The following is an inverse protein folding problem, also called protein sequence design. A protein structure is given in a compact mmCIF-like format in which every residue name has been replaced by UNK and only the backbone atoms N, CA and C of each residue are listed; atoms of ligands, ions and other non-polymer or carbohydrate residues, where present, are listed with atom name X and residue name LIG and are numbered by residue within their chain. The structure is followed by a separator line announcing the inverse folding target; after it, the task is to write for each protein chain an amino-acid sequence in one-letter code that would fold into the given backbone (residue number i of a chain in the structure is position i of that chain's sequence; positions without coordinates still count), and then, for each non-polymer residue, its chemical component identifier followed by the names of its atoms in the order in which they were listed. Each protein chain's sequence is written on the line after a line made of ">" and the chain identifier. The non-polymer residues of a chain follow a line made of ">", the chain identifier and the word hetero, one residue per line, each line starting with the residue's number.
data_IF_545928793352
#
_entry.id   IF_545928793352
#
_cell.length_a   1.000
_cell.length_b   1.000
_cell.length_c   1.000
_cell.angle_alpha   90.00
_cell.angle_beta   90.00
_cell.angle_gamma   90.00
#
_symmetry.space_group_name_H-M   'P 1'
#
loop_
_entity.id
_entity.type
_entity.pdbx_description
1 polymer ?
#
# COMPACT_ATOMS: atom_id res chain seq x y z
N UNK A 1 -18.88 228.66 104.08
CA UNK A 1 -19.97 229.49 105.39
C UNK A 1 -19.31 228.59 106.78
N UNK A 2 -19.31 229.79 107.49
CA UNK A 2 -19.13 229.43 109.04
C UNK A 2 -20.08 229.03 109.52
N UNK A 3 -20.01 227.88 110.01
CA UNK A 3 -20.45 227.47 111.75
C UNK A 3 -19.80 226.64 112.63
N UNK A 4 -19.09 226.64 113.34
CA UNK A 4 -18.93 226.39 115.04
C UNK A 4 -18.79 224.63 114.26
N UNK A 5 -17.12 224.30 114.50
CA UNK A 5 -16.72 223.17 114.97
C UNK A 5 -17.40 222.77 116.36
N UNK A 6 -18.17 222.08 116.67
CA UNK A 6 -18.01 220.92 117.97
C UNK A 6 -17.29 220.43 118.01
N UNK A 7 -15.86 220.87 119.19
CA UNK A 7 -14.76 220.05 119.15
C UNK A 7 -15.37 219.15 120.76
N UNK A 8 -15.83 217.83 120.16
CA UNK A 8 -16.37 217.17 121.76
C UNK A 8 -15.18 216.70 121.98
N UNK A 9 -15.72 216.24 123.29
CA UNK A 9 -14.35 215.81 124.35
C UNK A 9 -13.16 214.34 123.51
N UNK A 10 -12.09 215.09 123.67
CA UNK A 10 -11.07 214.50 122.58
C UNK A 10 -10.69 213.44 124.07
N UNK A 11 -10.55 212.17 123.84
CA UNK A 11 -9.70 211.24 124.97
C UNK A 11 -8.31 210.65 124.68
N UNK A 12 -7.02 211.10 125.49
CA UNK A 12 -5.99 210.86 124.82
C UNK A 12 -5.74 209.95 125.70
N UNK A 13 -5.42 208.51 125.00
CA UNK A 13 -5.18 207.42 125.68
C UNK A 13 -3.62 207.15 125.94
N UNK A 14 -3.28 207.40 127.37
CA UNK A 14 -1.58 207.70 127.46
C UNK A 14 -1.26 206.33 127.91
N UNK A 15 -0.14 205.94 127.18
CA UNK A 15 0.38 205.08 127.83
C UNK A 15 1.80 205.19 128.82
N UNK A 16 1.82 205.08 129.85
CA UNK A 16 2.42 205.50 130.63
C UNK A 16 3.28 204.94 131.50
N UNK A 17 4.47 204.42 131.58
CA UNK A 17 5.40 203.45 132.38
C UNK A 17 5.66 204.77 133.39
N UNK A 18 5.80 203.49 135.16
CA UNK A 18 5.84 204.54 136.24
C UNK A 18 7.38 203.67 136.87
N UNK A 19 8.29 204.78 137.09
CA UNK A 19 9.57 204.53 137.86
C UNK A 19 9.61 205.34 138.69
N UNK A 20 10.47 204.96 139.98
CA UNK A 20 10.04 205.44 141.35
C UNK A 20 10.77 207.13 140.90
N UNK A 21 11.53 207.45 140.20
CA UNK A 21 12.32 208.76 140.34
C UNK A 21 11.82 209.84 138.71
N UNK A 22 11.00 209.03 137.86
CA UNK A 22 10.10 209.71 136.90
C UNK A 22 9.09 209.22 136.39
N UNK A 23 7.86 209.07 136.01
CA UNK A 23 7.13 208.51 135.29
C UNK A 23 7.35 208.98 133.34
N UNK A 24 7.26 208.23 132.74
CA UNK A 24 7.41 208.27 131.47
C UNK A 24 6.71 207.58 130.27
N UNK A 25 6.29 208.62 129.18
CA UNK A 25 4.82 208.34 128.47
C UNK A 25 5.54 207.87 126.51
N UNK A 26 5.28 206.59 126.90
CA UNK A 26 5.74 206.02 125.34
C UNK A 26 4.69 206.79 124.30
N UNK A 27 3.35 205.98 124.24
CA UNK A 27 2.48 206.62 123.27
C UNK A 27 0.98 207.61 123.91
N UNK A 28 0.99 208.30 123.36
CA UNK A 28 -0.10 209.33 123.64
C UNK A 28 -1.40 209.39 122.36
N UNK A 29 -2.36 208.49 122.47
CA UNK A 29 -3.20 208.94 121.15
C UNK A 29 -4.58 209.45 121.55
N UNK A 30 -4.48 211.16 120.71
CA UNK A 30 -5.14 211.60 121.21
C UNK A 30 -6.39 211.26 120.05
N UNK A 31 -7.63 210.74 120.91
CA UNK A 31 -8.55 210.29 119.83
C UNK A 31 -10.13 211.39 120.39
N UNK A 32 -10.18 212.03 118.77
CA UNK A 32 -11.73 212.16 118.28
C UNK A 32 -12.63 211.70 118.06
N UNK A 33 -14.19 212.09 118.14
CA UNK A 33 -15.45 211.76 117.22
C UNK A 33 -15.08 212.34 115.72
N UNK A 34 -15.51 211.26 114.97
CA UNK A 34 -15.07 211.48 113.73
C UNK A 34 -16.07 212.00 113.15
N UNK A 35 -15.74 212.92 111.93
CA UNK A 35 -17.04 213.75 111.33
C UNK A 35 -17.83 212.68 110.65
N UNK A 36 -18.56 212.94 110.23
CA UNK A 36 -19.87 212.30 109.18
C UNK A 36 -18.83 212.35 107.61
N UNK A 37 -18.08 213.17 107.47
CA UNK A 37 -17.16 213.30 105.95
C UNK A 37 -16.22 212.78 106.10
N UNK A 38 -15.48 212.40 107.15
CA UNK A 38 -14.29 211.07 107.36
C UNK A 38 -14.81 209.63 106.84
N UNK A 39 -16.46 209.33 107.71
CA UNK A 39 -16.94 208.09 107.78
C UNK A 39 -17.08 208.03 106.66
N UNK A 40 -18.03 209.00 105.31
CA UNK A 40 -18.00 208.92 104.10
C UNK A 40 -16.88 208.67 103.44
N UNK A 41 -15.91 209.30 103.60
CA UNK A 41 -14.75 209.19 103.02
C UNK A 41 -14.33 207.54 103.21
N UNK A 42 -13.80 207.37 104.29
CA UNK A 42 -13.97 205.65 104.86
C UNK A 42 -14.84 204.76 103.89
N UNK A 43 -15.87 204.97 103.39
CA UNK A 43 -17.22 204.09 102.96
C UNK A 43 -16.75 204.78 101.57
N UNK A 44 -16.47 205.29 100.78
CA UNK A 44 -16.21 205.68 99.40
C UNK A 44 -14.92 205.10 99.15
N UNK A 45 -13.43 204.91 100.34
CA UNK A 45 -12.44 204.12 99.92
C UNK A 45 -12.72 202.69 100.13
N UNK A 46 -13.32 202.42 100.86
CA UNK A 46 -14.12 200.28 100.99
C UNK A 46 -14.99 200.35 99.81
N UNK A 47 -15.53 201.42 99.29
CA UNK A 47 -16.83 200.78 98.07
C UNK A 47 -15.78 200.85 96.82
N UNK A 48 -15.22 201.94 96.48
CA UNK A 48 -14.63 201.86 95.26
C UNK A 48 -13.36 201.19 95.40
N UNK A 49 -12.71 200.12 96.91
CA UNK A 49 -11.72 198.80 96.68
C UNK A 49 -12.82 197.82 96.33
N UNK A 50 -13.92 197.58 97.09
CA UNK A 50 -14.89 196.67 96.91
C UNK A 50 -15.28 196.53 95.39
N UNK A 51 -15.47 197.80 94.65
CA UNK A 51 -15.72 197.53 92.79
C UNK A 51 -14.87 197.17 92.58
N UNK A 52 -13.24 197.65 92.94
CA UNK A 52 -12.25 197.44 91.73
C UNK A 52 -11.80 195.45 92.42
N UNK A 53 -12.23 194.91 93.05
CA UNK A 53 -12.03 193.84 93.45
C UNK A 53 -13.29 192.73 92.73
N UNK A 54 -14.23 194.05 92.92
CA UNK A 54 -15.65 192.54 91.52
C UNK A 54 -14.94 192.96 90.22
N UNK A 55 -14.88 194.21 89.48
CA UNK A 55 -14.21 194.29 88.35
C UNK A 55 -12.93 193.45 88.12
N UNK A 56 -12.00 192.56 89.45
CA UNK A 56 -10.93 191.70 89.26
C UNK A 56 -11.80 190.78 89.01
N UNK A 57 -12.31 189.97 89.70
CA UNK A 57 -13.09 188.72 90.17
C UNK A 57 -14.19 188.48 88.85
N UNK A 58 -14.60 189.46 88.24
CA UNK A 58 -15.29 189.33 86.94
C UNK A 58 -13.89 189.09 85.34
N UNK A 59 -13.03 189.77 85.84
CA UNK A 59 -12.60 189.71 84.64
C UNK A 59 -11.58 188.03 84.68
N UNK A 60 -11.32 187.83 85.92
CA UNK A 60 -10.87 186.26 86.45
C UNK A 60 -12.00 185.59 86.05
N UNK A 61 -12.92 185.76 86.29
CA UNK A 61 -14.38 184.83 85.64
C UNK A 61 -14.51 184.76 84.36
N UNK A 62 -14.31 185.63 83.87
CA UNK A 62 -14.37 185.66 82.03
C UNK A 62 -13.04 184.86 81.80
N UNK A 63 -12.64 185.13 81.65
CA UNK A 63 -10.99 184.37 81.53
C UNK A 63 -11.27 183.36 81.65
N UNK A 64 -11.42 182.66 83.01
CA UNK A 64 -11.97 181.28 83.46
C UNK A 64 -13.34 180.32 82.53
N UNK A 65 -14.39 181.32 82.19
CA UNK A 65 -15.02 180.98 81.23
C UNK A 65 -14.71 180.62 79.95
N UNK A 66 -13.43 181.81 79.39
CA UNK A 66 -13.15 181.17 77.86
C UNK A 66 -11.58 180.39 78.01
N UNK A 67 -11.02 179.96 79.00
CA UNK A 67 -10.16 178.71 79.23
C UNK A 67 -11.35 177.93 79.44
N UNK A 68 -12.28 177.77 80.35
CA UNK A 68 -13.19 176.43 79.86
C UNK A 68 -13.75 175.91 78.89
N UNK A 69 -14.72 177.29 78.23
CA UNK A 69 -14.87 176.46 76.60
C UNK A 69 -13.83 176.13 75.98
N UNK A 70 -12.58 177.03 75.92
CA UNK A 70 -11.60 176.23 74.99
C UNK A 70 -11.07 175.08 75.29
N UNK A 71 -10.80 174.69 76.91
CA UNK A 71 -10.48 172.92 77.07
C UNK A 71 -12.24 172.17 76.95
N UNK A 72 -13.28 172.56 77.11
CA UNK A 72 -14.47 172.03 76.35
C UNK A 72 -14.33 171.73 74.82
N UNK A 73 -14.09 172.87 73.87
CA UNK A 73 -13.90 173.03 72.59
C UNK A 73 -13.10 171.40 72.54
N UNK A 74 -11.83 171.67 72.99
CA UNK A 74 -10.54 170.55 72.42
C UNK A 74 -11.06 169.37 73.12
N UNK A 75 -12.07 169.60 73.92
CA UNK A 75 -11.90 167.63 74.52
C UNK A 75 -12.84 167.54 73.67
N UNK A 76 -14.18 168.00 72.75
CA UNK A 76 -15.31 167.25 72.16
C UNK A 76 -14.27 167.40 70.40
N UNK A 77 -13.15 167.93 70.51
CA UNK A 77 -12.50 167.31 69.09
C UNK A 77 -11.70 166.30 69.11
N UNK A 78 -10.97 166.37 70.49
CA UNK A 78 -10.74 165.00 70.60
C UNK A 78 -11.22 163.62 70.83
N UNK A 79 -12.74 163.93 71.32
CA UNK A 79 -13.87 163.16 71.29
C UNK A 79 -13.95 162.33 69.86
N UNK A 80 -13.99 163.64 69.13
CA UNK A 80 -14.56 163.59 67.80
C UNK A 80 -13.48 162.89 66.58
N UNK A 81 -12.07 163.07 67.09
CA UNK A 81 -10.76 162.40 66.63
C UNK A 81 -10.47 161.14 67.00
N UNK A 82 -10.96 160.52 68.74
CA UNK A 82 -10.97 159.22 69.05
C UNK A 82 -12.25 158.54 68.60
N UNK A 83 -12.90 159.20 68.06
CA UNK A 83 -14.23 158.28 67.15
C UNK A 83 -14.23 158.11 65.70
N UNK A 84 -13.54 158.73 65.18
CA UNK A 84 -13.03 158.97 63.74
C UNK A 84 -11.66 157.59 63.53
N UNK A 85 -10.93 157.80 64.48
CA UNK A 85 -9.84 156.53 64.42
C UNK A 85 -10.47 155.23 64.82
N UNK A 86 -11.34 155.18 66.16
CA UNK A 86 -12.10 153.87 66.55
C UNK A 86 -13.07 153.04 65.43
N UNK A 87 -13.92 154.42 64.56
CA UNK A 87 -14.20 153.90 63.42
C UNK A 87 -13.66 153.32 62.51
N UNK A 88 -12.70 154.06 61.60
CA UNK A 88 -11.64 153.41 60.74
C UNK A 88 -10.55 152.21 61.46
N UNK A 89 -10.08 152.07 62.50
CA UNK A 89 -9.33 151.18 62.87
C UNK A 89 -10.60 149.69 63.02
N UNK A 90 -11.76 149.90 63.46
CA UNK A 90 -13.10 149.00 63.09
C UNK A 90 -13.57 148.79 61.63
N UNK A 91 -13.29 149.85 61.04
CA UNK A 91 -13.15 149.03 59.05
C UNK A 91 -12.72 148.34 58.89
N UNK A 92 -11.19 149.01 59.26
CA UNK A 92 -9.70 148.10 58.71
C UNK A 92 -9.98 146.56 59.26
N UNK A 93 -10.12 146.70 60.38
CA UNK A 93 -10.25 145.08 61.33
C UNK A 93 -11.06 144.37 60.05
N UNK A 94 -12.40 144.92 59.99
CA UNK A 94 -13.62 143.83 59.23
C UNK A 94 -13.37 144.08 58.07
N UNK A 95 -12.07 144.70 57.41
CA UNK A 95 -11.74 144.54 56.11
C UNK A 95 -10.71 143.10 56.15
N UNK A 96 -9.97 143.13 57.04
CA UNK A 96 -8.93 142.23 57.02
C UNK A 96 -9.42 140.89 57.37
N UNK A 97 -10.88 140.63 58.70
CA UNK A 97 -11.36 139.89 58.74
C UNK A 97 -11.93 138.97 57.23
N UNK A 98 -13.12 139.97 56.50
CA UNK A 98 -13.61 139.83 55.65
C UNK A 98 -12.92 139.08 54.20
N UNK A 99 -11.36 139.61 54.45
CA UNK A 99 -10.62 139.08 53.23
C UNK A 99 -10.07 137.86 53.83
N UNK A 100 -9.73 137.77 55.16
CA UNK A 100 -9.50 136.30 55.56
C UNK A 100 -10.37 135.23 55.75
N UNK A 101 -11.49 135.67 55.70
CA UNK A 101 -12.50 134.59 55.82
C UNK A 101 -12.53 134.20 54.12
N UNK A 102 -12.40 134.68 53.46
CA UNK A 102 -12.47 134.79 51.66
C UNK A 102 -11.77 133.52 51.58
N UNK A 103 -10.33 134.37 51.99
CA UNK A 103 -9.16 133.11 52.08
C UNK A 103 -9.51 131.69 52.27
N UNK A 104 -9.51 132.07 53.74
CA UNK A 104 -10.00 130.55 54.14
C UNK A 104 -10.92 129.64 53.50
N UNK A 105 -12.27 130.56 53.06
CA UNK A 105 -13.37 129.72 52.47
C UNK A 105 -12.39 129.43 50.44
N UNK A 106 -11.68 130.20 49.82
CA UNK A 106 -11.09 129.95 49.10
C UNK A 106 -10.35 128.46 48.89
N UNK A 107 -9.27 128.35 50.13
CA UNK A 107 -8.92 127.24 50.74
C UNK A 107 -9.54 126.36 51.11
N UNK A 108 -10.91 126.26 51.47
CA UNK A 108 -11.68 125.23 51.86
C UNK A 108 -12.43 124.54 50.46
N UNK A 109 -12.37 125.30 49.48
CA UNK A 109 -13.59 125.41 47.89
C UNK A 109 -12.42 124.20 47.18
N UNK A 110 -10.83 124.57 47.25
CA UNK A 110 -9.89 123.94 47.05
C UNK A 110 -9.66 123.08 47.49
N UNK A 111 -9.59 122.73 48.79
CA UNK A 111 -9.08 121.05 48.96
C UNK A 111 -10.07 120.77 48.87
N UNK A 112 -11.79 120.53 49.07
CA UNK A 112 -13.10 120.12 48.94
C UNK A 112 -12.82 119.37 47.50
N UNK A 113 -12.57 120.23 46.29
CA UNK A 113 -12.37 119.92 45.10
C UNK A 113 -11.04 118.81 44.72
N UNK A 114 -9.89 119.09 45.36
CA UNK A 114 -9.29 117.90 45.47
C UNK A 114 -9.27 116.75 45.90
N UNK A 115 -9.85 116.43 47.21
CA UNK A 115 -10.13 115.73 48.02
C UNK A 115 -11.49 114.63 47.05
N UNK A 116 -12.41 115.46 46.79
CA UNK A 116 -13.41 114.96 45.54
C UNK A 116 -12.72 114.28 44.37
N UNK A 117 -11.93 115.36 43.92
CA UNK A 117 -11.15 114.15 42.63
C UNK A 117 -10.57 112.83 43.01
N UNK A 118 -10.03 113.34 44.36
CA UNK A 118 -9.24 111.99 44.15
C UNK A 118 -9.56 110.87 44.74
N UNK A 119 -11.09 110.53 45.36
CA UNK A 119 -12.01 110.09 45.98
C UNK A 119 -12.88 109.85 44.30
N UNK A 120 -13.03 110.43 43.53
CA UNK A 120 -13.25 109.77 42.09
C UNK A 120 -12.47 108.71 41.68
N UNK A 121 -11.41 109.01 41.71
CA UNK A 121 -10.48 108.75 41.15
C UNK A 121 -10.17 106.95 41.89
N UNK A 122 -10.00 107.25 43.17
CA UNK A 122 -9.55 106.09 43.58
C UNK A 122 -10.90 104.87 43.23
N UNK A 123 -12.19 105.68 43.18
CA UNK A 123 -13.58 104.56 42.81
C UNK A 123 -13.24 104.05 41.04
N UNK A 124 -12.72 104.82 40.33
CA UNK A 124 -12.56 104.66 38.87
C UNK A 124 -11.58 103.83 38.66
N UNK A 125 -10.39 103.63 39.91
CA UNK A 125 -9.42 102.81 39.63
C UNK A 125 -9.84 101.60 40.37
N UNK A 126 -10.39 101.94 41.16
CA UNK A 126 -11.24 100.17 41.75
C UNK A 126 -12.00 98.97 41.01
N UNK A 127 -13.00 100.03 40.47
CA UNK A 127 -14.20 99.97 39.94
C UNK A 127 -13.39 98.96 38.37
N UNK A 128 -11.95 99.86 37.42
CA UNK A 128 -11.62 99.05 36.46
C UNK A 128 -10.70 97.80 37.23
N UNK A 129 -10.13 98.00 38.26
CA UNK A 129 -9.41 96.78 38.88
C UNK A 129 -10.59 95.26 39.21
N UNK A 130 -11.60 95.77 39.75
CA UNK A 130 -12.72 94.46 39.59
C UNK A 130 -13.05 94.06 38.33
N UNK A 131 -13.20 95.28 37.03
CA UNK A 131 -13.38 94.43 35.69
C UNK A 131 -12.61 93.99 35.36
N UNK A 132 -11.31 94.37 35.70
CA UNK A 132 -10.02 93.27 35.21
C UNK A 132 -10.14 92.01 35.41
N UNK A 133 -10.08 91.66 36.98
CA UNK A 133 -10.41 90.65 37.54
C UNK A 133 -12.04 89.91 37.16
N UNK A 134 -12.52 90.48 36.84
CA UNK A 134 -14.22 89.28 36.62
C UNK A 134 -13.61 88.89 35.14
N UNK A 135 -13.24 89.82 34.10
CA UNK A 135 -12.95 89.38 32.64
C UNK A 135 -11.81 88.38 33.02
N UNK A 136 -10.66 88.92 33.67
CA UNK A 136 -9.65 87.49 33.62
C UNK A 136 -10.27 86.05 34.56
N UNK A 137 -11.01 86.13 35.47
CA UNK A 137 -12.12 85.12 35.97
C UNK A 137 -12.80 84.21 35.18
N UNK A 138 -13.76 85.22 34.11
CA UNK A 138 -14.63 84.80 33.43
C UNK A 138 -13.53 83.99 32.16
N UNK A 139 -12.17 84.88 31.62
CA UNK A 139 -11.90 84.23 30.71
C UNK A 139 -10.95 82.66 31.28
N UNK A 140 -10.59 82.54 32.46
CA UNK A 140 -9.99 81.57 32.99
C UNK A 140 -10.90 80.23 33.17
N UNK A 141 -12.25 80.94 33.77
CA UNK A 141 -13.52 80.16 33.71
C UNK A 141 -14.31 79.59 32.34
N UNK A 142 -13.85 79.91 31.40
CA UNK A 142 -14.25 79.60 30.09
C UNK A 142 -13.16 78.91 29.43
N UNK A 143 -11.56 78.92 29.95
CA UNK A 143 -10.49 78.18 29.33
C UNK A 143 -10.60 76.86 30.04
N UNK A 144 -11.16 77.01 30.98
CA UNK A 144 -11.14 75.77 32.39
C UNK A 144 -12.62 74.98 31.95
N UNK A 145 -13.41 75.04 31.41
CA UNK A 145 -14.51 74.73 30.59
C UNK A 145 -14.53 73.84 29.47
N UNK A 146 -13.73 74.77 28.27
CA UNK A 146 -13.49 74.10 26.81
C UNK A 146 -12.32 72.94 27.02
N UNK A 147 -11.16 73.11 28.44
CA UNK A 147 -9.96 71.93 28.99
C UNK A 147 -10.80 70.75 29.32
N UNK A 148 -11.94 71.37 30.11
CA UNK A 148 -12.62 70.11 30.87
C UNK A 148 -13.63 69.48 30.03
N UNK A 149 -14.30 69.90 28.87
CA UNK A 149 -14.50 69.19 27.82
C UNK A 149 -13.58 68.01 26.68
N UNK A 150 -12.76 68.87 26.63
CA UNK A 150 -11.90 67.83 25.79
C UNK A 150 -11.13 67.23 26.55
N UNK A 151 -10.78 66.69 27.56
CA UNK A 151 -10.71 65.93 28.38
C UNK A 151 -11.84 65.00 28.60
N UNK A 152 -12.54 65.40 28.61
CA UNK A 152 -13.85 63.99 28.85
C UNK A 152 -14.40 63.70 27.19
N UNK A 153 -13.91 64.35 26.08
CA UNK A 153 -13.90 63.93 24.73
C UNK A 153 -12.65 63.22 24.58
N UNK A 154 -11.66 63.05 25.35
CA UNK A 154 -10.26 62.77 25.47
C UNK A 154 -10.52 61.31 25.93
N UNK A 155 -11.23 61.20 27.12
CA UNK A 155 -11.47 60.12 28.20
C UNK A 155 -12.14 58.56 27.50
N UNK A 156 -13.14 59.40 26.79
CA UNK A 156 -14.26 58.55 26.12
C UNK A 156 -13.78 57.91 25.00
N UNK A 157 -13.14 58.96 24.33
CA UNK A 157 -12.38 57.96 23.00
C UNK A 157 -11.44 56.94 23.63
N UNK A 158 -10.73 56.96 24.66
CA UNK A 158 -9.68 56.19 24.97
C UNK A 158 -10.34 55.05 25.33
N UNK A 159 -11.36 55.26 26.40
CA UNK A 159 -12.66 54.05 26.46
C UNK A 159 -12.94 53.24 25.14
N UNK A 160 -13.33 53.75 24.35
CA UNK A 160 -14.01 53.32 22.95
C UNK A 160 -12.83 52.34 22.24
N UNK A 161 -11.78 53.03 22.42
CA UNK A 161 -10.56 52.53 22.04
C UNK A 161 -10.01 51.06 22.60
N UNK A 162 -10.40 51.13 23.93
CA UNK A 162 -10.04 49.97 24.85
C UNK A 162 -10.93 48.72 24.64
N UNK A 163 -12.02 49.41 24.22
CA UNK A 163 -13.45 48.16 23.97
C UNK A 163 -13.09 47.65 22.86
N UNK A 164 -12.29 48.34 21.77
CA UNK A 164 -12.18 47.88 20.37
C UNK A 164 -10.78 46.99 20.63
N UNK A 165 -9.91 47.35 21.19
CA UNK A 165 -8.75 46.54 21.71
C UNK A 165 -9.11 45.12 22.46
N UNK A 166 -10.10 45.24 23.65
CA UNK A 166 -10.63 43.92 24.05
C UNK A 166 -11.03 43.24 23.12
N UNK A 167 -12.40 43.60 22.18
CA UNK A 167 -12.82 42.46 20.99
C UNK A 167 -12.02 42.36 20.21
N UNK A 168 -10.84 42.58 19.77
CA UNK A 168 -9.89 42.36 18.48
C UNK A 168 -8.85 41.53 19.29
N UNK A 169 -8.73 41.90 20.25
CA UNK A 169 -8.29 40.46 21.30
C UNK A 169 -8.46 38.98 21.43
N UNK A 170 -10.20 39.38 22.02
CA UNK A 170 -11.25 38.21 21.88
C UNK A 170 -11.45 37.39 20.89
N UNK A 171 -11.12 38.22 19.62
CA UNK A 171 -11.57 38.01 17.89
C UNK A 171 -10.19 37.06 17.44
N UNK A 172 -8.76 37.87 17.86
CA UNK A 172 -7.68 37.09 17.60
C UNK A 172 -7.46 35.82 18.24
N UNK A 173 -7.84 35.52 19.74
CA UNK A 173 -7.52 34.38 20.37
C UNK A 173 -8.58 33.42 19.69
N UNK A 174 -9.86 33.61 19.31
CA UNK A 174 -10.83 32.55 18.70
C UNK A 174 -10.71 32.43 16.96
N UNK A 175 -9.55 33.18 16.38
CA UNK A 175 -8.96 32.79 15.39
C UNK A 175 -7.60 31.95 15.34
N UNK A 176 -7.34 32.32 16.41
CA UNK A 176 -5.50 31.34 17.01
C UNK A 176 -6.19 29.77 17.33
N UNK A 177 -7.66 29.66 18.27
CA UNK A 177 -8.34 28.53 18.66
C UNK A 177 -8.57 27.81 16.97
N UNK A 178 -8.90 28.58 16.51
CA UNK A 178 -9.68 27.81 14.98
C UNK A 178 -8.34 27.34 14.00
N UNK A 179 -7.61 28.21 13.96
CA UNK A 179 -6.38 28.10 13.10
C UNK A 179 -5.13 26.95 14.08
N UNK A 180 -5.78 26.37 15.33
CA UNK A 180 -4.79 25.38 16.24
C UNK A 180 -5.64 23.60 15.92
N UNK A 181 -6.76 24.29 15.77
CA UNK A 181 -7.64 23.33 15.40
C UNK A 181 -7.84 22.75 13.93
N UNK A 182 -7.36 23.79 13.12
CA UNK A 182 -7.10 23.43 11.69
C UNK A 182 -5.89 22.58 11.26
N UNK A 183 -5.17 22.85 12.08
CA UNK A 183 -3.66 22.33 12.03
C UNK A 183 -3.15 20.64 12.72
N UNK A 184 -3.96 20.40 13.79
CA UNK A 184 -4.25 19.19 14.47
C UNK A 184 -5.19 18.29 13.82
N UNK A 185 -6.48 18.89 13.00
CA UNK A 185 -6.77 17.92 11.77
C UNK A 185 -6.05 17.69 10.44
N UNK A 186 -5.34 18.96 9.90
CA UNK A 186 -4.38 18.29 8.83
C UNK A 186 -3.41 17.23 9.34
N UNK A 187 -3.09 17.37 10.74
CA UNK A 187 -1.92 16.33 11.02
C UNK A 187 -2.71 15.22 11.36
N UNK A 188 -3.72 15.11 11.58
CA UNK A 188 -4.98 13.64 11.69
C UNK A 188 -4.76 13.17 10.23
N UNK A 189 -5.38 14.27 9.00
CA UNK A 189 -5.30 13.42 7.91
C UNK A 189 -3.99 13.10 7.32
N UNK A 190 -2.85 14.10 7.73
CA UNK A 190 -1.43 13.22 6.95
C UNK A 190 -1.14 11.76 7.65
N UNK A 191 -1.19 11.70 8.97
CA UNK A 191 -0.86 10.93 10.12
C UNK A 191 -2.17 9.31 9.28
N UNK A 192 -3.28 9.36 9.02
CA UNK A 192 -4.07 8.84 8.36
C UNK A 192 -4.03 8.10 6.70
N UNK A 193 -3.27 9.27 6.47
CA UNK A 193 -3.22 8.69 4.85
C UNK A 193 -1.73 8.42 4.59
N UNK A 194 -0.54 8.70 5.64
CA UNK A 194 0.16 7.66 5.60
C UNK A 194 -0.02 6.14 6.37
N UNK A 195 -0.97 6.04 6.74
CA UNK A 195 -1.09 4.77 7.42
C UNK A 195 -2.20 4.17 6.30
N UNK A 196 -2.90 4.80 5.76
CA UNK A 196 -3.50 4.23 4.36
C UNK A 196 -2.52 4.19 3.06
N UNK A 197 -1.34 4.74 2.92
CA UNK A 197 -0.26 4.46 1.90
C UNK A 197 0.64 2.92 2.66
N UNK A 198 0.76 2.69 3.87
CA UNK A 198 1.19 1.75 4.53
C UNK A 198 0.64 0.47 4.39
N UNK A 199 -0.88 0.64 4.31
CA UNK A 199 -1.86 -0.47 4.32
C UNK A 199 -1.73 -0.31 2.92
N UNK A 200 -1.70 -0.20 1.47
CA UNK A 200 -1.73 -0.33 0.22
C UNK A 200 -0.39 -0.84 0.31
N UNK A 201 0.54 -0.60 0.59
CA UNK A 201 1.86 -0.92 0.19
C UNK A 201 1.76 -2.60 0.55
N UNK A 202 1.55 -2.91 1.86
CA UNK A 202 1.22 -4.56 2.28
C UNK A 202 0.32 -4.96 1.46
N UNK A 203 -1.03 -4.76 1.29
CA UNK A 203 -1.58 -5.00 0.21
C UNK A 203 -1.07 -5.38 -0.84
N UNK A 204 -0.77 -4.73 -1.66
CA UNK A 204 0.48 -5.10 -3.11
C UNK A 204 1.20 -6.14 -2.65
N UNK A 205 1.82 -6.05 -1.47
CA UNK A 205 3.21 -7.12 -0.98
C UNK A 205 2.20 -8.44 -1.03
N UNK A 206 0.73 -8.18 -0.67
CA UNK A 206 0.13 -9.78 -0.91
C UNK A 206 -0.28 -9.73 -2.13
N UNK A 207 -1.08 -9.04 -2.70
CA UNK A 207 -1.14 -9.17 -4.05
C UNK A 207 -0.01 -10.11 -5.35
N UNK A 208 1.37 -9.64 -5.17
CA UNK A 208 2.32 -9.91 -5.61
C UNK A 208 2.47 -11.59 -4.84
N UNK A 209 2.73 -11.90 -3.92
CA UNK A 209 2.70 -13.13 -3.61
C UNK A 209 1.82 -14.06 -3.88
N UNK A 210 0.28 -13.55 -4.13
CA UNK A 210 -0.83 -14.56 -4.41
C UNK A 210 -0.43 -14.35 -5.83
N UNK A 211 -0.05 -13.34 -6.86
CA UNK A 211 -0.05 -14.25 -8.22
C UNK A 211 0.99 -14.63 -8.40
N UNK A 212 2.42 -14.40 -7.57
CA UNK A 212 3.36 -15.41 -7.87
C UNK A 212 2.87 -17.16 -7.78
N UNK A 213 2.17 -16.97 -6.61
CA UNK A 213 1.55 -18.64 -6.09
C UNK A 213 0.68 -18.55 -7.62
N UNK A 214 -0.15 -17.85 -7.72
CA UNK A 214 -0.76 -18.47 -8.95
C UNK A 214 -0.11 -18.86 -10.09
N UNK A 215 0.82 -18.08 -10.59
CA UNK A 215 2.13 -18.41 -11.55
C UNK A 215 2.68 -19.97 -11.68
N UNK A 216 3.36 -20.14 -10.01
CA UNK A 216 3.48 -21.26 -9.96
C UNK A 216 3.10 -22.53 -10.50
N UNK A 217 1.03 -22.29 -9.42
CA UNK A 217 0.49 -23.32 -10.03
C UNK A 217 0.22 -23.69 -11.41
N UNK A 218 0.07 -22.61 -11.93
CA UNK A 218 -0.36 -22.84 -13.42
C UNK A 218 0.93 -23.16 -14.04
N UNK A 219 2.08 -23.04 -13.74
CA UNK A 219 3.26 -23.91 -14.28
C UNK A 219 3.39 -25.14 -14.02
N UNK A 220 3.19 -25.22 -12.36
CA UNK A 220 2.85 -26.64 -11.92
C UNK A 220 1.95 -27.44 -13.13
N UNK A 221 0.51 -26.89 -13.14
CA UNK A 221 -0.28 -27.55 -13.78
C UNK A 221 0.21 -27.86 -15.33
N UNK A 222 0.69 -27.18 -16.10
CA UNK A 222 1.39 -26.68 -17.43
C UNK A 222 2.56 -28.12 -17.64
N UNK A 223 3.17 -28.13 -16.43
CA UNK A 223 4.39 -29.23 -16.73
C UNK A 223 3.24 -31.03 -16.39
N UNK A 224 2.55 -31.06 -15.02
CA UNK A 224 1.92 -31.71 -15.22
C UNK A 224 0.82 -32.16 -16.36
N UNK A 225 0.17 -31.54 -17.17
CA UNK A 225 -0.27 -31.65 -18.81
C UNK A 225 0.86 -32.19 -19.36
N UNK A 226 1.78 -31.40 -19.46
CA UNK A 226 2.81 -32.31 -20.70
C UNK A 226 3.40 -33.85 -19.90
N UNK A 227 3.34 -33.78 -19.09
CA UNK A 227 4.04 -35.45 -18.26
C UNK A 227 2.42 -36.39 -18.42
N UNK A 228 1.06 -35.93 -18.16
CA UNK A 228 0.46 -36.85 -18.30
C UNK A 228 0.22 -36.74 -19.86
N UNK A 229 0.25 -35.78 -21.02
CA UNK A 229 0.77 -35.93 -22.64
C UNK A 229 1.76 -36.97 -22.93
N UNK A 230 2.76 -37.35 -22.25
CA UNK A 230 3.74 -38.00 -22.47
C UNK A 230 3.22 -39.15 -21.74
N UNK A 231 2.70 -39.81 -20.53
CA UNK A 231 2.20 -40.50 -20.09
C UNK A 231 1.15 -41.31 -21.29
N UNK A 232 0.56 -40.30 -21.84
CA UNK A 232 -0.98 -40.63 -22.57
C UNK A 232 0.23 -41.19 -23.85
N UNK A 233 0.97 -40.75 -24.90
CA UNK A 233 1.67 -41.08 -25.97
C UNK A 233 2.38 -42.46 -25.21
N UNK A 234 2.89 -43.13 -24.42
CA UNK A 234 3.25 -44.01 -23.83
C UNK A 234 2.38 -44.80 -24.09
N UNK A 235 0.83 -44.86 -23.36
CA UNK A 235 0.05 -45.80 -23.25
C UNK A 235 -0.28 -45.96 -24.44
N UNK A 236 -0.62 -44.84 -25.56
CA UNK A 236 -0.98 -45.11 -27.08
C UNK A 236 0.00 -46.28 -27.66
N UNK A 237 1.08 -45.31 -27.50
CA UNK A 237 2.53 -46.47 -28.32
C UNK A 237 2.27 -47.94 -27.89
N UNK A 238 2.24 -48.08 -26.11
CA UNK A 238 2.00 -49.73 -25.66
C UNK A 238 1.35 -50.28 -26.04
N UNK A 239 -0.32 -49.28 -26.32
CA UNK A 239 -1.60 -50.33 -26.53
C UNK A 239 -1.66 -50.04 -27.85
N UNK A 240 -1.19 -49.80 -29.37
CA UNK A 240 -0.87 -50.41 -30.55
C UNK A 240 0.34 -51.48 -30.22
N UNK A 241 1.62 -51.19 -29.47
CA UNK A 241 1.75 -52.64 -29.93
C UNK A 241 1.52 -53.45 -29.25
N UNK A 242 0.26 -53.79 -28.01
CA UNK A 242 -0.34 -54.41 -27.66
C UNK A 242 -1.28 -55.28 -28.65
N UNK A 243 -1.97 -54.37 -29.59
CA UNK A 243 -2.71 -54.74 -30.35
C UNK A 243 -2.21 -55.42 -31.78
N UNK A 244 -0.34 -54.84 -32.03
CA UNK A 244 0.50 -55.86 -33.05
C UNK A 244 0.08 -57.05 -32.89
N UNK A 245 1.22 -57.35 -30.75
CA UNK A 245 1.05 -58.32 -30.54
C UNK A 245 -0.33 -59.21 -30.62
N UNK A 246 -1.30 -59.08 -30.35
CA UNK A 246 -2.50 -59.77 -30.79
C UNK A 246 -3.16 -59.91 -31.92
N UNK A 247 -2.90 -59.51 -33.01
CA UNK A 247 -2.58 -59.19 -34.26
C UNK A 247 -1.60 -60.59 -34.58
N UNK A 248 -0.40 -60.16 -34.01
CA UNK A 248 0.17 -61.66 -34.64
C UNK A 248 0.08 -62.79 -33.45
N UNK A 249 -0.44 -62.94 -32.24
CA UNK A 249 -0.75 -64.17 -31.67
C UNK A 249 -1.98 -64.28 -32.76
N UNK A 250 -2.65 -63.75 -32.83
CA UNK A 250 -4.19 -64.29 -33.69
C UNK A 250 -3.77 -64.98 -35.00
N UNK A 251 -2.48 -64.06 -35.97
CA UNK A 251 -2.16 -64.73 -37.54
C UNK A 251 -1.11 -66.38 -36.81
N UNK A 252 -0.22 -66.30 -35.81
CA UNK A 252 0.25 -67.55 -35.10
C UNK A 252 -0.65 -68.68 -34.93
N UNK A 253 -1.86 -68.37 -34.40
CA UNK A 253 -3.05 -69.01 -33.77
C UNK A 253 -3.70 -69.50 -35.03
N UNK A 254 -4.08 -68.95 -36.38
CA UNK A 254 -4.57 -68.90 -37.62
C UNK A 254 -3.81 -69.76 -38.26
N UNK A 255 -2.29 -69.49 -37.92
CA UNK A 255 -1.37 -70.52 -38.93
C UNK A 255 -1.03 -71.72 -38.72
N UNK A 256 -0.86 -71.55 -36.59
CA UNK A 256 -1.19 -73.33 -35.90
C UNK A 256 -1.99 -73.69 -36.40
N UNK A 257 -3.25 -73.26 -36.47
CA UNK A 257 -4.62 -74.04 -36.38
C UNK A 257 -4.52 -74.67 -38.21
N UNK A 258 -4.24 -73.82 -38.59
CA UNK A 258 -4.42 -74.35 -40.28
C UNK A 258 -2.77 -75.98 -40.66
N UNK A 259 -2.06 -75.43 -39.74
CA UNK A 259 -0.85 -76.83 -39.77
C UNK A 259 -1.27 -77.86 -38.49
N UNK A 260 -2.46 -77.75 -38.04
CA UNK A 260 -3.21 -78.82 -37.17
C UNK A 260 -4.13 -79.14 -37.62
N UNK A 261 -5.07 -78.57 -39.33
CA UNK A 261 -5.78 -78.99 -39.97
C UNK A 261 -5.16 -79.85 -41.31
N UNK A 262 -3.79 -79.31 -41.75
CA UNK A 262 -3.32 -79.99 -42.23
C UNK A 262 -2.37 -81.15 -41.79
N UNK A 263 -2.01 -80.94 -40.45
CA UNK A 263 -1.67 -82.56 -39.72
C UNK A 263 -2.58 -83.66 -39.55
N UNK A 264 -4.27 -82.94 -39.41
CA UNK A 264 -5.22 -83.79 -39.52
C UNK A 264 -5.72 -84.54 -40.70
N UNK A 265 -5.65 -83.89 -41.86
CA UNK A 265 -5.71 -84.29 -43.30
C UNK A 265 -4.61 -85.53 -43.63
N UNK A 266 -3.44 -85.09 -43.33
CA UNK A 266 -2.36 -85.95 -43.48
C UNK A 266 -2.73 -87.13 -42.84
N UNK A 267 -3.18 -86.90 -41.46
CA UNK A 267 -3.66 -88.29 -40.91
C UNK A 267 -4.42 -88.97 -41.17
N UNK A 268 -5.53 -88.45 -41.29
CA UNK A 268 -6.77 -89.20 -41.96
C UNK A 268 -6.29 -89.70 -43.50
N UNK A 269 -5.60 -89.31 -44.14
CA UNK A 269 -5.11 -89.77 -45.57
C UNK A 269 -3.97 -90.92 -45.03
N UNK A 270 -2.95 -90.99 -44.18
CA UNK A 270 -2.71 -91.88 -43.72
C UNK A 270 -3.36 -93.11 -43.00
N UNK A 271 -4.09 -92.61 -42.19
CA UNK A 271 -5.53 -93.91 -41.97
C UNK A 271 -6.28 -94.55 -43.10
N UNK A 272 -6.28 -93.66 -44.05
CA UNK A 272 -6.29 -94.40 -45.87
C UNK A 272 -5.92 -94.98 -46.67
N UNK A 273 -4.59 -94.53 -46.22
CA UNK A 273 -3.28 -95.48 -46.71
C UNK A 273 -3.50 -96.88 -45.99
N UNK A 274 -3.57 -96.66 -44.75
CA UNK A 274 -3.14 -98.12 -43.96
C UNK A 274 -4.54 -98.74 -43.76
N UNK A 275 -5.54 -98.43 -44.25
CA UNK A 275 -6.70 -99.29 -44.67
C UNK A 275 -6.78 -99.73 -46.35
N UNK A 276 -5.71 -99.02 -47.13
CA UNK A 276 -5.35 -99.82 -47.95
C UNK A 276 -4.26 -100.49 -48.16
N UNK A 277 -3.23 -100.64 -47.29
CA UNK A 277 -2.25 -101.58 -46.80
C UNK A 277 -3.01 -103.02 -46.33
N UNK A 278 -4.32 -102.31 -45.50
CA UNK A 278 -4.73 -103.84 -44.54
C UNK A 278 -5.55 -104.64 -45.67
N UNK A 279 -6.18 -104.32 -46.59
CA UNK A 279 -7.07 -104.32 -47.59
C UNK A 279 -6.08 -105.48 -48.63
N UNK A 280 -4.71 -104.86 -48.80
CA UNK A 280 -3.85 -105.54 -49.83
C UNK A 280 -3.03 -106.64 -49.27
N UNK A 281 -2.83 -106.62 -47.72
CA UNK A 281 -2.55 -107.40 -46.83
C UNK A 281 -3.49 -108.73 -46.91
N UNK A 282 -5.00 -108.21 -46.46
CA UNK A 282 -5.74 -109.55 -46.27
C UNK A 282 -5.83 -110.24 -47.80
N UNK A 283 -5.85 -109.23 -48.71
CA UNK A 283 -6.06 -110.14 -50.37
C UNK A 283 -5.14 -110.97 -50.50
N UNK A 284 -3.72 -110.39 -50.27
CA UNK A 284 -2.55 -111.05 -50.62
C UNK A 284 -2.51 -112.65 -49.32
N UNK A 285 -3.14 -112.11 -48.65
CA UNK A 285 -3.02 -113.74 -47.66
C UNK A 285 -4.17 -114.72 -48.32
N UNK A 286 -5.15 -114.10 -48.66
CA UNK A 286 -6.38 -114.66 -49.30
C UNK A 286 -5.70 -116.10 -50.75
N UNK A 287 -4.61 -114.57 -51.49
CA UNK A 287 -4.23 -115.39 -52.56
C UNK A 287 -3.34 -116.60 -51.90
N UNK A 288 -2.45 -116.45 -50.94
CA UNK A 288 -1.56 -117.15 -50.57
C UNK A 288 -2.29 -118.59 -50.44
N UNK A 289 -3.10 -118.46 -49.20
CA UNK A 289 -4.23 -119.40 -49.20
C UNK A 289 -4.61 -120.33 -50.06
N UNK A 290 -5.40 -119.95 -50.71
CA UNK A 290 -5.73 -120.52 -52.45
C UNK A 290 -4.38 -121.37 -53.35
N UNK A 291 -3.11 -120.46 -52.92
CA UNK A 291 -2.37 -121.12 -53.70
C UNK A 291 -1.55 -122.13 -52.59
N UNK A 292 -1.75 -122.26 -51.42
CA UNK A 292 -0.99 -123.17 -50.67
C UNK A 292 -2.61 -124.71 -50.71
N UNK A 293 -3.67 -124.40 -51.21
CA UNK A 293 -4.52 -125.18 -51.13
C UNK A 293 -4.50 -126.26 -52.65
N UNK A 294 -4.42 -125.76 -53.53
CA UNK A 294 -3.88 -125.30 -55.00
C UNK A 294 -2.47 -126.41 -55.09
N UNK A 295 -1.49 -126.56 -53.98
CA UNK A 295 -0.47 -127.21 -53.68
C UNK A 295 -0.68 -128.26 -53.39
N UNK A 296 -1.18 -128.41 -52.29
CA UNK A 296 -1.90 -130.06 -51.45
C UNK A 296 -3.21 -130.73 -52.68
N UNK A 297 -3.66 -129.93 -53.53
CA UNK A 297 -4.89 -130.38 -54.42
C UNK A 297 -3.52 -131.16 -55.50
N UNK A 298 -2.56 -130.08 -56.23
CA UNK A 298 -2.05 -131.05 -56.95
C UNK A 298 -0.96 -132.40 -56.35
N UNK A 299 -0.64 -132.00 -55.06
CA UNK A 299 -0.11 -133.26 -54.38
C UNK A 299 -0.62 -134.67 -53.99
N UNK A 300 -1.76 -134.45 -54.03
CA UNK A 300 -2.75 -135.98 -54.02
C UNK A 300 -3.03 -135.99 -55.44
N UNK A 301 -3.41 -135.43 -56.05
CA UNK A 301 -2.88 -136.12 -57.81
C UNK A 301 -1.89 -136.76 -58.05
N UNK A 302 -0.78 -135.99 -57.71
CA UNK A 302 0.51 -136.65 -58.02
C UNK A 302 0.64 -137.72 -57.49
N UNK A 303 0.08 -138.28 -56.47
CA UNK A 303 0.03 -139.31 -55.30
C UNK A 303 -1.13 -140.61 -55.86
N UNK A 304 -2.30 -140.38 -56.76
CA UNK A 304 -3.01 -141.49 -57.15
C UNK A 304 -2.72 -141.66 -58.86
N UNK A 305 -2.02 -140.74 -59.41
CA UNK A 305 -1.32 -140.89 -60.60
C UNK A 305 -0.42 -142.08 -60.82
N UNK A 306 0.73 -141.56 -59.64
CA UNK A 306 1.50 -142.58 -59.15
C UNK A 306 1.04 -143.84 -58.94
N UNK A 307 -0.04 -143.97 -58.25
CA UNK A 307 -0.83 -145.11 -57.84
C UNK A 307 -1.06 -146.21 -59.00
N UNK A 308 -1.86 -145.47 -59.69
CA UNK A 308 -2.88 -145.85 -61.16
C UNK A 308 -1.48 -146.01 -62.50
N UNK A 309 -0.45 -145.50 -62.51
CA UNK A 309 0.58 -146.03 -63.32
C UNK A 309 1.41 -147.26 -62.79
N UNK A 310 1.47 -147.44 -61.75
CA UNK A 310 2.32 -148.37 -61.20
C UNK A 310 1.00 -150.02 -61.03
N UNK A 311 -0.29 -149.80 -61.14
CA UNK A 311 -1.30 -150.53 -61.40
C UNK A 311 -1.43 -150.94 -63.00
N UNK A 312 -1.14 -149.66 -63.21
CA UNK A 312 -0.71 -150.09 -65.50
C UNK A 312 0.48 -150.56 -65.88
N UNK A 313 0.92 -150.89 -65.26
CA UNK A 313 2.40 -151.21 -65.71
C UNK A 313 2.24 -152.64 -64.96
N UNK A 314 1.77 -152.73 -64.22
CA UNK A 314 1.69 -154.48 -63.62
C UNK A 314 0.51 -155.63 -64.64
N UNK A 315 -0.45 -154.57 -64.81
CA UNK A 315 -1.51 -154.96 -65.92
C UNK A 315 -0.75 -155.11 -67.92
N UNK A 316 0.31 -153.61 -67.75
CA UNK A 316 0.69 -154.21 -69.13
C UNK A 316 1.71 -155.44 -69.20
N UNK A 317 2.05 -155.47 -68.27
CA UNK A 317 3.15 -156.56 -68.55
C UNK A 317 2.52 -158.13 -68.80
N UNK A 318 1.79 -158.28 -67.90
CA UNK A 318 0.61 -159.61 -67.92
C UNK A 318 0.21 -159.57 -69.44
N UNK A 319 -0.42 -158.78 -69.91
CA UNK A 319 -0.85 -158.74 -70.91
C UNK A 319 0.56 -159.21 -71.98
N UNK A 320 1.59 -158.54 -71.79
CA UNK A 320 2.68 -159.07 -72.73
C UNK A 320 2.63 -160.17 -73.09
N UNK A 321 2.97 -161.06 -71.81
CA UNK A 321 3.52 -162.33 -71.79
C UNK A 321 2.13 -163.11 -72.56
N UNK A 322 0.59 -162.76 -72.10
CA UNK A 322 0.02 -163.10 -72.86
C UNK A 322 -0.16 -163.24 -74.09
N UNK A 323 0.19 -162.33 -75.22
CA UNK A 323 0.26 -161.81 -76.34
C UNK A 323 1.52 -162.98 -76.65
N UNK A 324 2.53 -162.61 -76.74
CA UNK A 324 3.64 -163.74 -76.77
C UNK A 324 3.68 -165.09 -76.92
N UNK A 325 2.86 -165.75 -75.74
CA UNK A 325 2.61 -166.95 -75.69
C UNK A 325 1.24 -166.86 -77.11
N UNK A 326 0.62 -166.42 -77.23
CA UNK A 326 -0.58 -166.76 -78.19
C UNK A 326 0.05 -166.22 -79.56
N UNK A 327 1.25 -165.65 -79.97
CA UNK A 327 1.46 -165.40 -81.43
C UNK A 327 2.59 -166.69 -81.57
N UNK A 328 3.45 -167.64 -80.45
CA UNK A 328 3.97 -168.42 -81.26
C UNK A 328 3.36 -169.71 -81.34
N UNK A 329 2.00 -169.95 -80.45
CA UNK A 329 0.96 -170.98 -81.31
C UNK A 329 0.30 -170.61 -82.69
N UNK A 330 0.02 -169.18 -82.86
CA UNK A 330 -0.45 -169.30 -84.29
C UNK A 330 0.08 -169.21 -85.38
N UNK A 331 1.40 -168.80 -85.18
CA UNK A 331 2.61 -169.21 -85.87
C UNK A 331 2.82 -170.94 -86.50
N UNK A 332 2.83 -171.75 -85.65
CA UNK A 332 2.90 -173.07 -85.33
C UNK A 332 2.00 -173.56 -86.56
N UNK A 333 0.57 -173.48 -86.26
CA UNK A 333 -0.31 -173.61 -86.90
C UNK A 333 -0.51 -173.25 -88.62
N UNK A 334 -0.43 -171.99 -88.72
CA UNK A 334 -0.20 -171.56 -89.94
C UNK A 334 0.92 -172.21 -90.86
N UNK A 335 2.32 -172.63 -89.97
CA UNK A 335 3.21 -173.55 -90.80
C UNK A 335 2.76 -174.43 -91.30
N UNK A 336 1.79 -175.29 -90.90
CA UNK A 336 0.92 -176.62 -90.24
C UNK A 336 0.12 -176.41 -91.91
N UNK A 337 -0.93 -175.49 -91.56
CA UNK A 337 -1.70 -175.23 -92.76
C UNK A 337 -0.99 -175.08 -94.00
N UNK A 338 -0.30 -174.14 -94.26
CA UNK A 338 0.52 -173.41 -95.02
C UNK A 338 1.12 -175.41 -95.87
N UNK A 339 1.57 -175.98 -95.22
CA UNK A 339 2.09 -177.11 -95.90
C UNK A 339 1.38 -178.39 -96.27
N UNK A 340 0.20 -177.86 -96.37
CA UNK A 340 -0.79 -178.85 -96.29
C UNK A 340 -1.08 -178.58 -98.14
N UNK A 341 -2.18 -176.93 -98.17
CA UNK A 341 -2.30 -176.51 -99.42
C UNK A 341 -1.56 -176.25 -100.51
N UNK A 342 0.27 -176.52 -100.23
CA UNK A 342 1.21 -176.44 -101.08
C UNK A 342 1.47 -178.08 -101.83
N UNK A 343 0.95 -179.00 -100.90
CA UNK A 343 0.98 -180.36 -102.08
C UNK A 343 -0.35 -180.42 -102.75
N UNK A 344 -1.15 -180.36 -101.99
CA UNK A 344 -2.45 -180.08 -103.24
C UNK A 344 -2.17 -179.52 -104.06
N UNK A 345 -1.99 -178.27 -103.72
CA UNK A 345 -1.64 -177.45 -105.75
C UNK A 345 -0.77 -177.72 -106.63
N UNK A 346 0.35 -178.34 -105.81
CA UNK A 346 1.70 -178.97 -106.43
C UNK A 346 1.66 -180.35 -107.25
N UNK A 347 0.37 -181.07 -106.78
CA UNK A 347 0.04 -182.17 -107.11
C UNK A 347 -0.90 -181.86 -108.78
N UNK A 348 -1.90 -180.83 -108.34
CA UNK A 348 -2.96 -179.92 -109.44
C UNK A 348 -1.96 -179.58 -110.64
N UNK A 349 -0.67 -178.51 -110.14
CA UNK A 349 0.17 -178.70 -111.63
C UNK A 349 1.04 -180.21 -112.43
N UNK A 350 0.84 -180.79 -112.20
CA UNK A 350 0.98 -182.38 -112.72
C UNK A 350 -0.07 -183.08 -113.24
N UNK A 351 -1.29 -182.89 -113.69
CA UNK A 351 -2.85 -183.31 -114.28
C UNK A 351 -2.56 -181.93 -115.74
N UNK A 352 -1.99 -180.70 -115.55
CA UNK A 352 -1.85 -180.09 -116.84
C UNK A 352 -0.54 -179.85 -117.85
N UNK A 353 0.46 -180.66 -116.59
CA UNK A 353 2.21 -180.44 -117.40
C UNK A 353 2.24 -181.76 -118.60
N UNK A 354 1.51 -182.53 -118.40
CA UNK A 354 1.35 -184.32 -119.69
C UNK A 354 0.54 -184.34 -120.54
N UNK A 355 -0.76 -183.15 -120.75
CA UNK A 355 -1.89 -182.94 -121.78
C UNK A 355 -1.26 -181.98 -122.80
N UNK A 356 -0.28 -180.81 -122.05
CA UNK A 356 0.05 -179.94 -123.13
C UNK A 356 1.36 -180.64 -123.97
N UNK A 357 1.86 -181.66 -123.53
CA UNK A 357 2.96 -181.97 -124.17
C UNK A 357 2.57 -182.96 -125.86
N UNK A 358 1.48 -183.56 -125.84
CA UNK A 358 0.99 -184.13 -127.28
C UNK A 358 1.05 -183.50 -128.30
N UNK A 359 1.36 -181.81 -128.39
CA UNK A 359 0.71 -181.52 -129.84
C UNK A 359 2.21 -180.36 -130.55
N UNK A 360 3.47 -180.28 -129.59
CA UNK A 360 3.98 -179.55 -129.88
C UNK A 360 5.44 -179.64 -130.98
N UNK A 361 5.67 -181.30 -130.95
CA UNK A 361 7.32 -181.86 -132.03
C UNK A 361 6.76 -182.65 -133.13
N UNK A 362 5.00 -182.29 -133.23
CA UNK A 362 4.95 -183.17 -134.92
C UNK A 362 5.57 -181.88 -135.60
N UNK A 363 5.57 -180.80 -135.62
CA UNK A 363 5.83 -180.10 -136.43
C UNK A 363 7.14 -179.80 -136.76
N UNK A 364 8.26 -179.36 -136.01
CA UNK A 364 9.47 -179.15 -136.05
C UNK A 364 10.32 -180.23 -137.30
N UNK A 365 9.77 -181.46 -137.15
CA UNK A 365 10.56 -182.32 -138.65
C UNK A 365 10.32 -181.75 -140.11
N UNK A 366 10.16 -181.06 -140.23
CA UNK A 366 9.70 -180.19 -141.50
C UNK A 366 10.89 -179.51 -142.41
N UNK A 367 12.30 -179.26 -141.99
CA UNK A 367 13.48 -178.85 -142.56
C UNK A 367 14.15 -178.21 -141.50
N UNK A 368 15.14 -178.72 -141.24
CA UNK A 368 15.98 -180.14 -141.85
C UNK A 368 16.55 -179.05 -143.19
N UNK A 369 17.50 -178.61 -142.46
CA UNK A 369 19.03 -178.80 -143.21
C UNK A 369 20.13 -178.11 -142.35
N UNK A 370 21.27 -178.57 -142.45
CA UNK A 370 22.85 -178.43 -141.99
C UNK A 370 22.38 -177.24 -140.58
N UNK A 371 23.40 -177.38 -139.62
CA UNK A 371 24.73 -178.00 -139.44
C UNK A 371 25.24 -178.02 -137.83
N UNK A 372 25.85 -178.70 -136.83
CA UNK A 372 25.80 -180.11 -136.70
C UNK A 372 26.50 -180.24 -135.64
N UNK A 373 26.98 -181.69 -134.93
CA UNK A 373 28.19 -182.28 -133.76
C UNK A 373 27.18 -181.65 -132.73
N UNK A 374 26.24 -182.78 -131.93
CA UNK A 374 27.38 -183.40 -131.01
C UNK A 374 28.10 -183.19 -129.60
N UNK A 375 27.86 -184.16 -128.68
CA UNK A 375 26.51 -184.89 -127.52
C UNK A 375 27.21 -185.80 -126.68
N UNK A 376 26.37 -186.08 -125.86
CA UNK A 376 26.78 -187.21 -125.05
C UNK A 376 26.20 -186.98 -123.26
N UNK A 377 24.74 -187.44 -122.70
CA UNK A 377 25.18 -188.43 -121.51
C UNK A 377 25.50 -187.52 -120.42
N UNK A 378 24.50 -188.08 -119.04
CA UNK A 378 24.66 -188.49 -117.78
C UNK A 378 24.06 -188.56 -116.30
N UNK A 379 23.40 -189.18 -115.37
CA UNK A 379 23.88 -189.57 -114.39
C UNK A 379 23.87 -189.09 -112.97
N UNK A 380 23.09 -189.27 -111.87
CA UNK A 380 23.33 -189.78 -110.46
C UNK A 380 23.01 -187.90 -109.85
N UNK A 381 23.18 -187.10 -108.16
CA UNK A 381 22.84 -188.70 -107.03
C UNK A 381 22.73 -187.56 -105.89
N UNK A 382 21.73 -188.15 -104.62
CA UNK A 382 21.81 -188.00 -103.02
C UNK A 382 22.08 -186.08 -102.52
N UNK A 383 22.01 -185.92 -101.20
CA UNK A 383 22.20 -186.70 -100.15
C UNK A 383 22.27 -186.00 -98.46
N UNK A 384 21.70 -186.32 -97.55
CA UNK A 384 22.36 -186.04 -95.81
C UNK A 384 22.27 -184.35 -94.79
N UNK A 385 21.66 -184.78 -93.52
CA UNK A 385 21.98 -184.42 -92.33
C UNK A 385 21.86 -183.18 -91.51
N UNK A 386 21.52 -182.87 -90.35
CA UNK A 386 21.53 -182.76 -88.74
C UNK A 386 22.22 -181.26 -88.16
N UNK A 387 22.18 -180.48 -87.19
CA UNK A 387 21.82 -180.78 -85.37
C UNK A 387 22.16 -179.78 -84.48
N UNK A 388 21.56 -179.66 -83.47
CA UNK A 388 22.14 -179.23 -81.90
C UNK A 388 22.21 -178.22 -81.13
N UNK A 389 21.29 -177.85 -79.90
CA UNK A 389 21.53 -177.26 -78.48
C UNK A 389 22.35 -175.76 -77.63
N UNK A 390 21.36 -175.78 -76.44
CA UNK A 390 21.63 -175.62 -75.00
C UNK A 390 22.09 -174.12 -74.39
N UNK A 391 21.48 -173.55 -73.50
CA UNK A 391 21.73 -172.63 -71.95
C UNK A 391 21.72 -171.25 -71.19
N UNK A 392 21.45 -170.87 -70.32
CA UNK A 392 21.33 -170.50 -68.82
C UNK A 392 21.42 -168.28 -68.30
N UNK A 393 20.63 -167.98 -67.56
CA UNK A 393 21.44 -166.96 -66.26
C UNK A 393 20.98 -165.65 -65.70
N UNK A 394 20.12 -165.31 -64.45
CA UNK A 394 20.79 -164.06 -63.21
C UNK A 394 20.96 -162.53 -63.15
N UNK A 395 19.97 -161.49 -61.81
CA UNK A 395 20.50 -160.68 -60.69
C UNK A 395 20.47 -159.21 -60.94
N UNK A 396 19.46 -158.59 -59.83
CA UNK A 396 19.65 -157.19 -58.71
C UNK A 396 19.91 -155.13 -58.26
N UNK A 397 19.29 -155.16 -57.32
CA UNK A 397 19.33 -153.19 -56.68
C UNK A 397 19.27 -151.81 -56.97
N UNK A 398 18.58 -150.99 -55.96
CA UNK A 398 18.67 -150.10 -54.45
C UNK A 398 18.67 -148.58 -55.01
N UNK A 399 18.60 -147.23 -54.10
CA UNK A 399 18.31 -145.39 -53.98
C UNK A 399 18.09 -144.34 -52.64
N UNK A 400 18.40 -143.08 -52.52
CA UNK A 400 18.19 -142.18 -51.62
C UNK A 400 18.05 -140.59 -51.61
N UNK A 401 17.60 -139.69 -50.42
CA UNK A 401 17.85 -138.26 -50.53
C UNK A 401 17.91 -137.20 -49.27
N UNK A 402 17.79 -135.99 -48.92
CA UNK A 402 17.52 -134.94 -47.65
C UNK A 402 17.88 -133.11 -47.70
N UNK A 403 17.23 -132.25 -46.89
CA UNK A 403 17.79 -130.83 -45.68
C UNK A 403 17.33 -129.32 -46.17
N UNK A 404 17.23 -128.01 -45.45
CA UNK A 404 17.26 -126.82 -45.27
C UNK A 404 17.69 -125.61 -44.15
N UNK A 405 17.26 -124.47 -43.92
CA UNK A 405 17.79 -122.84 -43.07
C UNK A 405 16.88 -121.91 -42.90
N UNK A 406 17.63 -120.20 -41.88
CA UNK A 406 16.43 -118.65 -41.58
C UNK A 406 17.67 -118.03 -41.06
N UNK A 407 16.55 -116.54 -39.93
CA UNK A 407 17.87 -115.45 -39.05
C UNK A 407 17.54 -114.17 -39.01
N UNK A 408 17.56 -113.22 -38.30
CA UNK A 408 17.28 -111.11 -37.85
C UNK A 408 16.97 -110.72 -36.60
N UNK A 409 17.86 -109.27 -36.00
CA UNK A 409 17.35 -108.57 -35.03
C UNK A 409 17.75 -106.93 -34.89
N UNK A 410 17.21 -105.73 -33.82
CA UNK A 410 18.01 -104.11 -33.43
C UNK A 410 17.32 -102.77 -32.84
N UNK A 411 18.08 -101.99 -31.97
CA UNK A 411 17.35 -100.57 -31.21
C UNK A 411 18.56 -99.64 -30.59
N UNK A 412 18.45 -98.12 -29.50
CA UNK A 412 17.45 -96.96 -28.73
C UNK A 412 18.14 -95.79 -28.43
N UNK A 413 17.53 -94.73 -28.02
CA UNK A 413 18.61 -93.53 -27.12
C UNK A 413 17.55 -92.29 -26.42
N UNK A 414 17.95 -91.23 -25.52
CA UNK A 414 17.44 -90.05 -24.90
C UNK A 414 18.52 -88.28 -24.08
N UNK A 415 17.76 -87.38 -23.09
CA UNK A 415 18.15 -86.70 -22.29
C UNK A 415 18.19 -84.93 -22.08
N UNK A 416 18.34 -84.55 -21.20
CA UNK A 416 18.22 -83.37 -20.04
C UNK A 416 19.48 -82.08 -18.99
N UNK A 417 19.22 -81.07 -18.84
CA UNK A 417 19.11 -80.24 -17.53
C UNK A 417 19.10 -78.62 -16.94
N UNK A 418 19.51 -77.77 -16.03
CA UNK A 418 19.46 -76.30 -15.80
C UNK A 418 19.70 -75.90 -14.07
N UNK A 419 19.84 -74.42 -13.44
CA UNK A 419 19.76 -74.07 -12.05
C UNK A 419 20.17 -72.03 -11.79
N UNK A 420 20.33 -71.82 -10.66
CA UNK A 420 20.38 -70.20 -10.60
C UNK A 420 20.87 -69.32 -8.80
N UNK A 421 20.86 -68.12 -9.04
CA UNK A 421 21.34 -67.68 -7.80
C UNK A 421 21.31 -65.63 -7.30
N UNK A 422 21.52 -64.63 -5.72
CA UNK A 422 21.78 -63.28 -5.81
C UNK A 422 21.42 -62.54 -4.08
N UNK A 423 21.96 -61.50 -3.93
CA UNK A 423 22.18 -61.08 -2.74
C UNK A 423 22.63 -59.25 -2.23
N UNK A 424 22.79 -58.84 -1.46
CA UNK A 424 22.51 -57.68 -0.80
C UNK A 424 23.64 -56.27 -0.55
N UNK A 425 22.82 -54.84 0.19
CA UNK A 425 23.09 -53.95 1.62
C UNK A 425 24.71 -52.99 1.65
N UNK A 426 23.78 -51.53 2.36
CA UNK A 426 24.75 -50.67 3.79
C UNK A 426 24.88 -48.94 3.50
N UNK A 427 25.29 -48.41 4.22
CA UNK A 427 24.89 -47.10 4.82
C UNK A 427 26.27 -45.87 5.47
N UNK A 428 25.84 -45.21 5.37
CA UNK A 428 26.22 -43.56 6.96
C UNK A 428 26.21 -42.30 6.73
N UNK A 429 26.46 -41.21 7.60
CA UNK A 429 26.15 -40.21 7.97
C UNK A 429 28.04 -39.16 8.71
N UNK A 430 27.43 -37.70 8.99
CA UNK A 430 28.74 -37.15 9.77
C UNK A 430 28.43 -35.70 9.59
N UNK A 431 29.25 -34.28 10.80
CA UNK A 431 29.50 -33.15 10.93
C UNK A 431 27.77 -32.53 11.57
N UNK A 432 28.03 -31.00 12.27
CA UNK A 432 29.17 -30.12 11.86
C UNK A 432 29.02 -29.07 12.74
N UNK A 433 29.59 -28.15 13.54
CA UNK A 433 29.60 -26.77 14.35
C UNK A 433 31.04 -25.72 13.96
N UNK A 434 30.46 -24.52 14.56
CA UNK A 434 31.50 -23.59 14.56
C UNK A 434 30.36 -21.96 15.35
N UNK A 435 31.14 -21.02 16.57
CA UNK A 435 30.73 -20.16 17.09
C UNK A 435 31.47 -18.59 17.50
N UNK A 436 30.68 -18.09 17.85
CA UNK A 436 30.81 -16.51 18.28
C UNK A 436 31.78 -15.18 18.17
N UNK A 437 31.41 -14.11 18.63
CA UNK A 437 31.57 -12.41 18.86
C UNK A 437 31.96 -11.72 17.67
N UNK A 438 31.95 -10.31 17.86
CA UNK A 438 32.37 -9.22 18.72
C UNK A 438 31.23 -8.37 18.77
N UNK A 439 31.69 -6.76 18.99
CA UNK A 439 30.86 -5.76 19.84
C UNK A 439 31.54 -4.49 18.90
N UNK A 440 30.55 -3.29 18.81
CA UNK A 440 31.07 -1.98 19.60
C UNK A 440 29.59 -0.82 19.31
N UNK A 441 29.59 -0.07 20.11
CA UNK A 441 28.99 1.51 19.77
C UNK A 441 28.03 2.44 18.74
N UNK A 442 27.41 2.73 19.77
CA UNK A 442 27.04 4.16 19.58
C UNK A 442 26.11 4.87 20.55
N UNK A 443 26.47 5.78 21.10
CA UNK A 443 25.52 6.72 22.31
C UNK A 443 25.39 8.45 22.28
N UNK A 444 24.76 8.68 22.40
CA UNK A 444 24.33 10.38 22.89
C UNK A 444 23.96 11.30 21.61
N UNK A 445 22.94 11.98 21.37
CA UNK A 445 22.83 13.28 21.19
C UNK A 445 21.73 14.18 22.57
N UNK A 446 21.56 15.17 22.41
CA UNK A 446 20.97 16.38 23.57
C UNK A 446 20.92 17.38 22.92
N UNK A 447 19.46 17.91 23.37
CA UNK A 447 19.22 19.53 23.02
C UNK A 447 19.87 20.43 23.71
N UNK A 448 20.20 21.16 23.20
CA UNK A 448 21.09 22.65 23.90
C UNK A 448 19.90 23.61 24.25
N UNK A 449 19.75 23.82 25.57
CA UNK A 449 19.88 25.25 26.18
C UNK A 449 19.81 26.50 25.34
N UNK A 450 18.78 27.53 25.04
CA UNK A 450 18.75 28.78 24.78
C UNK A 450 18.40 29.33 25.67
N UNK A 451 19.18 29.87 26.21
CA UNK A 451 18.66 31.25 27.23
C UNK A 451 19.26 32.76 26.47
N UNK A 452 18.49 33.41 26.07
CA UNK A 452 18.67 34.30 25.57
C UNK A 452 17.93 35.42 26.33
N UNK A 453 18.83 36.76 26.50
CA UNK A 453 18.12 38.05 27.29
C UNK A 453 16.89 38.86 27.27
N UNK A 454 16.12 38.92 28.17
CA UNK A 454 15.48 39.90 27.57
C UNK A 454 16.37 41.63 27.94
N UNK A 455 15.18 42.65 27.93
CA UNK A 455 15.90 44.24 28.46
C UNK A 455 15.18 44.65 29.27
N UNK A 456 16.07 45.32 30.26
CA UNK A 456 15.45 45.80 31.27
C UNK A 456 15.17 47.25 30.84
N UNK A 457 14.00 47.83 32.08
CA UNK A 457 14.05 49.44 32.23
C UNK A 457 13.96 50.34 31.43
N UNK A 458 13.08 50.78 31.10
CA UNK A 458 13.24 52.61 30.87
C UNK A 458 11.83 53.26 31.97
N UNK A 459 11.88 53.49 32.88
CA UNK A 459 10.61 54.17 33.62
C UNK A 459 11.25 55.69 33.30
N UNK A 460 9.93 56.60 32.86
CA UNK A 460 10.16 57.81 32.55
C UNK A 460 8.89 58.69 33.34
N UNK A 461 9.48 59.21 34.68
CA UNK A 461 8.98 59.99 35.55
C UNK A 461 8.62 61.26 34.70
N UNK A 462 7.24 61.60 33.87
CA UNK A 462 7.30 63.17 34.07
C UNK A 462 6.17 63.46 34.44
N UNK A 463 5.74 64.84 35.32
CA UNK A 463 5.33 65.59 36.17
C UNK A 463 5.00 67.29 35.52
N UNK A 464 3.66 67.32 35.02
CA UNK A 464 4.04 69.17 34.71
C UNK A 464 1.77 68.99 35.04
#
# INVERSE_FOLDING_TARGET
>A
MNNKMYKGPKYVLKIIELNEFKNLCHLAIEMSKASDADVAKNICKKMTSIKNLIELKDKETENLKRELLKLQNEVVNKSNQLEKFLTSMNHEKNSLTAKQEKIINEWKEKYEKLDAERMKQLREMHEEMIAQQERLSSSLQTTIKSQNKEIQSLLTQSENKSEQISEMSVRLKTMESKNKKLTEEIASIINTNENLISDKDIKKKIIERMQNHILSLENEIKQNTQLLQKQNNYYETSNRFQEQLAISQKENEELKKRSEENLRSICDELKQANKIIKKLHDSNQEQTQKLILSKDIALKQKEEIHKLQSENAGLSKLLEEKTTYIESQNIQLLETKNRLTTVEQSLKEKEERLTSNDKVIHWLNSKLNNCEIAAKSSSNCGVLSETTDVTKNVNINKSVAKFSTSTPATAETDNQNTKTNSQKLNSKTLSSNISKTTTNNSKRSAPIRRVMYGPLSSTAYFAA
#
